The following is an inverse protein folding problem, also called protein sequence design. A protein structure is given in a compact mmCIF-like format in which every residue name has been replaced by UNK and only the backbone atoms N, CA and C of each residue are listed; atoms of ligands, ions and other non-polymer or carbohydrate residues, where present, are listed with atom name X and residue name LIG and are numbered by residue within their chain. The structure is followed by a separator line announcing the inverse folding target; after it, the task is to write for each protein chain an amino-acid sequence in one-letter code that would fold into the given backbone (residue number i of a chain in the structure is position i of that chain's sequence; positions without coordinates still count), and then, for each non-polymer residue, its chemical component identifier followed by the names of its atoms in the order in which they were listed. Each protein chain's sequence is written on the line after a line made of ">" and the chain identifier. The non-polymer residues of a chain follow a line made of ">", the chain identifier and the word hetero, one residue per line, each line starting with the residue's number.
data_IF_804280515753
#
_entry.id   IF_804280515753
#
_cell.length_a   1.000
_cell.length_b   1.000
_cell.length_c   1.000
_cell.angle_alpha   90.00
_cell.angle_beta   90.00
_cell.angle_gamma   90.00
#
_symmetry.space_group_name_H-M   'P 1'
#
loop_
_entity.id
_entity.type
_entity.pdbx_description
1 polymer ?
#
# COMPACT_ATOMS: atom_id res chain seq x y z
N UNK A 1 5.43 14.11 19.44
CA UNK A 1 4.27 13.77 19.93
C UNK A 1 3.20 12.91 19.22
N UNK A 2 3.06 11.44 19.70
CA UNK A 2 1.68 10.94 19.72
C UNK A 2 0.89 10.63 20.60
N UNK A 3 -0.35 10.70 19.95
CA UNK A 3 -1.80 10.65 20.70
C UNK A 3 -2.45 9.63 20.26
N UNK A 4 -3.04 8.06 21.15
CA UNK A 4 -3.54 7.22 21.14
C UNK A 4 -4.66 6.90 21.82
N UNK A 5 -5.82 6.41 21.13
CA UNK A 5 -7.06 6.56 22.12
C UNK A 5 -7.03 5.20 22.99
N UNK A 6 -6.17 4.20 22.27
CA UNK A 6 -5.83 3.07 22.64
C UNK A 6 -4.93 3.36 24.21
N UNK A 7 -5.29 2.68 25.54
CA UNK A 7 -4.74 2.68 26.65
C UNK A 7 -3.83 1.15 26.93
N UNK A 8 -4.21 0.72 26.69
CA UNK A 8 -3.63 -1.03 26.22
C UNK A 8 -2.24 -0.80 25.56
N UNK A 9 -2.76 0.27 24.67
CA UNK A 9 -1.29 0.04 24.09
C UNK A 9 0.55 0.30 24.15
N UNK A 10 1.40 -0.36 23.91
CA UNK A 10 2.51 -0.86 23.66
C UNK A 10 3.15 0.65 23.69
N UNK A 11 4.10 0.97 23.91
CA UNK A 11 5.10 2.45 23.57
C UNK A 11 5.82 1.50 22.09
N UNK A 12 6.30 0.59 22.08
CA UNK A 12 7.13 -0.04 20.61
C UNK A 12 5.72 -0.02 19.34
N UNK A 13 4.61 -0.46 19.87
CA UNK A 13 3.84 -0.66 19.03
C UNK A 13 3.15 0.23 18.51
N UNK A 14 2.83 1.37 19.12
CA UNK A 14 2.43 2.50 18.85
C UNK A 14 3.02 3.12 18.16
N UNK A 15 5.04 3.02 17.53
CA UNK A 15 5.79 3.45 16.85
C UNK A 15 5.87 2.96 15.96
N UNK A 16 5.73 1.50 15.77
CA UNK A 16 5.58 0.34 14.53
C UNK A 16 3.93 0.91 13.76
N UNK A 17 3.06 1.04 14.49
CA UNK A 17 1.72 1.78 13.77
C UNK A 17 1.82 2.79 13.20
N UNK A 18 2.58 3.89 13.92
CA UNK A 18 2.33 5.07 12.96
C UNK A 18 4.10 5.15 11.60
N UNK A 19 4.85 4.23 12.22
CA UNK A 19 5.82 3.97 11.21
C UNK A 19 5.78 3.58 9.20
N UNK A 20 4.14 2.84 9.51
CA UNK A 20 3.08 2.42 8.22
C UNK A 20 2.42 3.71 7.90
N UNK A 21 2.23 4.78 8.52
CA UNK A 21 1.69 5.88 8.19
C UNK A 21 2.28 6.52 6.79
N UNK A 22 3.65 6.54 6.65
CA UNK A 22 4.58 7.04 5.58
C UNK A 22 4.24 6.30 4.02
N UNK A 23 3.28 5.14 4.08
CA UNK A 23 2.70 4.19 3.06
C UNK A 23 1.62 4.90 1.95
N UNK A 24 0.90 5.80 2.92
CA UNK A 24 -0.44 6.97 1.89
C UNK A 24 1.07 7.81 0.90
N UNK A 25 1.95 7.85 1.43
CA UNK A 25 2.78 9.13 1.34
C UNK A 25 3.61 8.42 -0.51
N UNK A 26 3.00 7.20 -0.10
CA UNK A 26 3.78 6.41 -1.68
C UNK A 26 2.91 6.18 -2.31
N UNK A 27 2.17 5.75 -2.15
CA UNK A 27 0.78 5.80 -2.50
C UNK A 27 0.30 7.16 -3.38
N UNK A 28 -0.11 7.80 -2.85
CA UNK A 28 -0.13 9.33 -3.65
C UNK A 28 1.07 9.72 -4.71
N UNK A 29 2.78 9.62 -4.62
CA UNK A 29 3.68 9.64 -5.26
C UNK A 29 3.37 8.99 -6.26
N UNK A 30 2.94 7.52 -5.88
CA UNK A 30 2.97 6.87 -7.30
C UNK A 30 2.09 6.55 -8.17
N UNK A 31 0.42 6.87 -7.26
CA UNK A 31 -0.49 7.28 -8.28
C UNK A 31 -0.26 8.32 -9.09
N UNK A 32 0.19 9.48 -8.54
CA UNK A 32 0.32 10.58 -9.43
C UNK A 32 1.30 10.53 -10.86
N UNK A 33 2.71 9.45 -10.08
CA UNK A 33 3.64 8.97 -11.43
C UNK A 33 3.22 8.44 -12.26
N UNK A 34 2.74 7.53 -11.98
CA UNK A 34 2.48 5.66 -12.69
C UNK A 34 1.21 5.98 -12.97
N UNK A 35 -0.02 6.10 -12.12
CA UNK A 35 -1.45 6.13 -12.34
C UNK A 35 -1.57 7.45 -13.01
N UNK A 36 -1.44 8.21 -13.43
CA UNK A 36 -1.82 9.72 -13.72
C UNK A 36 -3.04 10.31 -12.95
N UNK A 37 -3.28 10.46 -11.80
CA UNK A 37 -4.24 10.55 -11.11
C UNK A 37 -4.50 11.87 -11.69
N UNK A 38 -3.77 12.90 -11.67
CA UNK A 38 -3.86 14.48 -12.19
C UNK A 38 -4.50 14.50 -13.04
N UNK A 39 -4.08 13.57 -13.79
CA UNK A 39 -4.12 13.88 -16.04
C UNK A 39 -5.84 13.60 -16.17
N UNK A 40 -7.03 13.65 -15.31
CA UNK A 40 -8.02 13.73 -15.86
C UNK A 40 -8.73 14.90 -15.68
N UNK A 41 -8.51 15.18 -17.35
CA UNK A 41 -9.00 16.81 -18.17
C UNK A 41 -10.44 16.58 -18.36
N UNK A 42 -11.02 15.82 -18.01
CA UNK A 42 -12.73 15.98 -17.88
C UNK A 42 -13.52 16.80 -17.04
N UNK A 43 -14.41 17.47 -17.69
CA UNK A 43 -15.07 18.52 -17.38
C UNK A 43 -15.71 18.34 -16.69
N UNK A 44 -16.26 16.94 -16.27
CA UNK A 44 -17.88 16.72 -15.63
C UNK A 44 -17.35 15.92 -14.68
N UNK A 45 -17.93 16.56 -13.23
CA UNK A 45 -17.23 16.00 -12.00
C UNK A 45 -17.63 14.68 -11.51
N UNK A 46 -18.39 14.09 -12.24
CA UNK A 46 -19.00 12.02 -12.19
C UNK A 46 -17.69 11.99 -12.81
N UNK A 47 -17.06 12.09 -13.97
CA UNK A 47 -16.22 11.74 -14.44
C UNK A 47 -14.58 11.78 -14.29
N UNK A 48 -14.46 12.90 -13.02
CA UNK A 48 -13.60 12.73 -12.15
C UNK A 48 -13.45 12.09 -11.43
N UNK A 49 -14.53 11.98 -10.91
CA UNK A 49 -14.75 10.79 -9.57
C UNK A 49 -14.68 9.39 -9.67
N UNK A 50 -14.99 9.38 -11.26
CA UNK A 50 -15.00 7.72 -11.28
C UNK A 50 -13.45 7.67 -11.70
N UNK A 51 -12.55 8.55 -12.42
CA UNK A 51 -11.63 7.96 -12.43
C UNK A 51 -10.40 8.12 -11.55
N UNK A 52 -11.12 9.01 -10.38
CA UNK A 52 -9.63 9.13 -9.18
C UNK A 52 -10.22 7.61 -8.50
N UNK A 53 -11.38 6.87 -8.60
CA UNK A 53 -11.73 5.78 -7.85
C UNK A 53 -11.85 4.78 -8.95
N UNK A 54 -11.52 4.89 -10.16
CA UNK A 54 -10.89 3.68 -10.72
C UNK A 54 -8.78 3.74 -10.77
N UNK A 55 -8.46 4.92 -10.25
CA UNK A 55 -7.28 4.78 -10.20
C UNK A 55 -6.83 4.15 -8.54
N UNK A 56 -7.41 4.42 -7.80
CA UNK A 56 -7.33 3.90 -5.89
C UNK A 56 -7.61 1.93 -6.42
N UNK A 57 -8.88 1.92 -7.34
CA UNK A 57 -9.05 0.59 -7.64
C UNK A 57 -7.70 -0.43 -7.99
N UNK A 58 -7.36 0.44 -9.47
CA UNK A 58 -5.76 -0.06 -10.09
C UNK A 58 -5.22 -0.34 -8.95
N UNK A 59 -4.17 0.76 -8.47
CA UNK A 59 -3.52 0.69 -7.53
C UNK A 59 -3.64 -0.85 -5.99
N UNK A 60 -4.77 -0.72 -5.76
CA UNK A 60 -4.59 -1.51 -4.75
C UNK A 60 -4.73 -3.43 -5.58
N UNK A 61 -5.09 -3.61 -7.10
CA UNK A 61 -4.84 -4.21 -7.09
C UNK A 61 -3.36 -4.98 -7.47
N UNK A 62 -2.91 -3.80 -8.15
CA UNK A 62 -1.06 -3.90 -8.42
C UNK A 62 -0.37 -3.72 -7.19
N UNK A 63 -0.37 -3.89 -6.27
CA UNK A 63 -0.06 -4.01 -4.79
C UNK A 63 -0.20 -5.08 -4.18
N UNK A 64 -1.45 -5.63 -4.70
CA UNK A 64 -1.69 -6.92 -4.23
C UNK A 64 -0.94 -8.17 -5.16
N UNK A 65 -1.04 -7.85 -6.18
CA UNK A 65 0.18 -8.57 -7.33
C UNK A 65 1.56 -8.28 -7.14
N UNK A 66 2.05 -7.04 -6.57
CA UNK A 66 3.10 -7.05 -6.36
C UNK A 66 3.54 -7.90 -5.24
N UNK A 67 2.24 -8.07 -4.11
CA UNK A 67 2.71 -8.80 -2.68
C UNK A 67 3.04 -10.05 -2.88
N UNK A 68 2.05 -10.42 -3.91
CA UNK A 68 2.28 -12.06 -4.51
C UNK A 68 3.51 -12.50 -5.21
N UNK A 69 3.91 -11.57 -6.15
CA UNK A 69 5.22 -11.39 -6.60
C UNK A 69 6.31 -11.53 -5.36
N UNK A 70 6.54 -10.58 -4.80
CA UNK A 70 7.42 -10.25 -3.76
C UNK A 70 7.70 -11.09 -2.77
N UNK A 71 6.38 -12.28 -2.53
CA UNK A 71 6.20 -12.29 -1.26
C UNK A 71 7.08 -14.49 -1.37
N UNK A 72 7.75 -14.80 -3.04
CA UNK A 72 8.27 -15.82 -2.86
C UNK A 72 9.67 -15.37 -3.51
N UNK A 73 10.37 -15.38 -2.82
CA UNK A 73 12.27 -15.04 -2.75
C UNK A 73 12.25 -16.85 -3.03
N UNK A 74 13.35 -16.95 -4.28
CA UNK A 74 13.67 -18.42 -4.83
C UNK A 74 13.84 -18.90 -2.53
N UNK A 75 14.66 -18.43 -1.96
CA UNK A 75 15.10 -19.17 -0.67
C UNK A 75 14.11 -19.66 0.39
N UNK A 76 12.61 -18.32 0.12
CA UNK A 76 11.71 -19.06 0.60
C UNK A 76 11.04 -20.61 0.18
N UNK A 77 11.24 -20.34 -1.18
CA UNK A 77 10.43 -21.99 -1.90
C UNK A 77 11.17 -22.85 -1.53
N UNK A 78 12.65 -23.25 -0.90
CA UNK A 78 13.39 -24.27 -0.64
C UNK A 78 13.15 -24.29 0.72
N UNK A 79 12.71 -23.46 1.42
CA UNK A 79 12.91 -23.51 3.48
C UNK A 79 12.47 -24.62 4.07
N UNK A 80 11.42 -25.04 3.37
CA UNK A 80 10.77 -26.33 3.48
C UNK A 80 11.94 -27.55 3.65
N UNK A 81 12.80 -27.30 2.29
CA UNK A 81 13.50 -28.42 1.66
C UNK A 81 14.84 -28.52 2.53
N UNK A 82 15.16 -27.42 3.03
CA UNK A 82 16.21 -27.11 4.00
C UNK A 82 16.20 -27.34 5.15
N UNK A 83 14.97 -27.11 5.58
CA UNK A 83 14.56 -27.45 7.53
C UNK A 83 14.01 -28.86 7.49
N UNK A 84 14.19 -30.02 6.46
CA UNK A 84 13.42 -31.16 6.59
C UNK A 84 15.00 -32.51 6.67
N UNK A 85 15.98 -31.74 7.24
CA UNK A 85 17.46 -32.73 7.73
C UNK A 85 17.52 -32.26 8.85
#
# INVERSE_FOLDING_TARGET
>A
VLLTTDRSLDFLRAYEIYAMRWSIEVFFSDSKRILYLEKCSARDFSSQIAHISLVMIRYNLLSMVKRLHDYETIGGLYKDVYYGV
#
